data_IF_134136236903
#
_entry.id   IF_134136236903
#
_cell.length_a   1.000
_cell.length_b   1.000
_cell.length_c   1.000
_cell.angle_alpha   90.00
_cell.angle_beta   90.00
_cell.angle_gamma   90.00
#
_symmetry.space_group_name_H-M   'P 1'
#
loop_
_entity.id
_entity.type
_entity.pdbx_description
1 polymer ?
#
# COMPACT_ATOMS: atom_id res chain seq x y z
N UNK A 1 23.96 23.17 14.74
CA UNK A 1 23.64 22.34 14.30
C UNK A 1 23.69 21.28 13.56
N UNK A 2 24.61 21.55 12.58
CA UNK A 2 25.61 20.71 11.44
C UNK A 2 26.28 19.39 12.05
N UNK A 3 27.00 20.03 12.96
CA UNK A 3 28.23 18.94 13.78
C UNK A 3 27.06 17.98 13.80
N UNK A 4 25.92 18.35 14.86
CA UNK A 4 25.32 17.44 15.49
C UNK A 4 24.28 16.85 14.32
N UNK A 5 23.66 17.15 13.45
CA UNK A 5 23.08 16.16 12.59
C UNK A 5 24.13 15.37 11.91
N UNK A 6 25.31 15.84 11.52
CA UNK A 6 26.25 14.73 10.95
C UNK A 6 27.01 13.62 12.13
N UNK A 7 26.91 14.17 13.17
CA UNK A 7 27.12 12.60 14.33
C UNK A 7 25.86 12.17 14.37
N UNK A 8 24.47 12.39 14.76
CA UNK A 8 23.50 11.04 14.12
C UNK A 8 23.46 10.65 13.11
N UNK A 9 23.42 11.34 12.07
CA UNK A 9 23.45 10.45 10.91
C UNK A 9 24.94 9.53 10.92
N UNK A 10 25.67 9.39 11.53
CA UNK A 10 26.76 8.54 10.84
C UNK A 10 26.28 7.20 12.59
N UNK A 11 25.93 7.78 13.54
CA UNK A 11 24.80 7.03 14.20
C UNK A 11 24.11 6.39 13.87
N UNK A 12 23.07 7.02 12.97
CA UNK A 12 21.85 6.02 12.28
C UNK A 12 22.74 4.97 11.48
N UNK A 13 23.71 5.28 10.33
CA UNK A 13 23.94 4.81 9.70
C UNK A 13 25.08 3.32 9.90
N UNK A 14 25.71 3.63 11.43
CA UNK A 14 26.69 2.94 11.75
C UNK A 14 26.23 1.40 12.76
N UNK A 15 24.72 1.65 12.77
CA UNK A 15 23.68 0.71 14.05
C UNK A 15 23.79 -0.51 13.24
N UNK A 16 23.91 -1.67 13.51
CA UNK A 16 23.76 -3.21 13.01
C UNK A 16 22.46 -3.23 12.64
N UNK A 17 21.49 -3.08 13.74
CA UNK A 17 20.11 -3.34 13.80
C UNK A 17 19.42 -2.03 12.31
N UNK A 18 19.61 -1.19 12.17
CA UNK A 18 18.76 -0.38 11.64
C UNK A 18 19.66 -0.39 10.31
N UNK A 19 20.68 -0.79 10.17
CA UNK A 19 20.72 -1.00 8.68
C UNK A 19 20.31 -2.54 8.25
N UNK A 20 20.25 -3.57 8.95
CA UNK A 20 19.42 -4.42 8.62
C UNK A 20 17.99 -4.16 8.04
N UNK A 21 17.55 -3.21 8.64
CA UNK A 21 16.06 -2.85 8.68
C UNK A 21 16.57 -2.05 7.04
N UNK A 22 17.40 -1.24 6.51
CA UNK A 22 17.55 -0.47 5.62
C UNK A 22 17.60 -1.31 4.87
N UNK A 23 18.97 -2.19 4.73
CA UNK A 23 18.96 -3.79 3.74
C UNK A 23 17.57 -4.57 3.80
N UNK A 24 16.35 -4.21 4.44
CA UNK A 24 15.31 -4.86 4.33
C UNK A 24 14.33 -3.90 3.44
N UNK A 25 15.10 -2.28 3.49
CA UNK A 25 13.96 -1.59 2.49
C UNK A 25 14.54 -2.27 1.19
N UNK A 26 15.44 -2.72 1.00
CA UNK A 26 16.10 -2.67 -0.87
C UNK A 26 15.43 -4.20 -0.92
N UNK A 27 15.16 -5.06 -0.14
CA UNK A 27 15.82 -6.42 -0.29
C UNK A 27 14.05 -7.16 -0.83
N UNK A 28 12.78 -6.31 -0.27
CA UNK A 28 11.73 -7.01 0.06
C UNK A 28 11.34 -6.06 -1.27
N UNK A 29 11.46 -4.87 -1.89
CA UNK A 29 10.90 -4.27 -3.61
C UNK A 29 11.88 -4.81 -4.46
N UNK A 30 12.91 -5.43 -3.62
CA UNK A 30 13.36 -6.23 -5.33
C UNK A 30 12.72 -7.60 -5.13
N UNK A 31 12.64 -8.11 -4.14
CA UNK A 31 11.78 -9.78 -4.19
C UNK A 31 10.86 -9.67 -4.60
N UNK A 32 9.64 -8.36 -4.63
CA UNK A 32 8.34 -7.99 -5.10
C UNK A 32 8.63 -7.60 -6.49
N UNK A 33 9.26 -6.65 -7.06
CA UNK A 33 9.18 -7.00 -8.28
C UNK A 33 10.05 -7.63 -9.19
N UNK A 34 10.82 -8.42 -8.97
CA UNK A 34 11.36 -9.71 -9.93
C UNK A 34 10.28 -10.82 -9.64
N UNK A 35 9.04 -10.84 -8.69
CA UNK A 35 8.03 -11.99 -8.60
C UNK A 35 7.15 -10.95 -10.25
N UNK A 36 6.63 -9.55 -9.77
CA UNK A 36 6.02 -9.59 -11.02
C UNK A 36 6.59 -9.04 -11.75
N UNK A 37 7.70 -9.12 -12.48
CA UNK A 37 8.37 -9.39 -13.52
C UNK A 37 7.84 -10.87 -14.26
N UNK A 38 8.03 -11.75 -13.39
CA UNK A 38 7.81 -13.38 -13.28
C UNK A 38 6.48 -13.38 -13.59
N UNK A 39 5.97 -13.25 -12.97
CA UNK A 39 4.10 -13.34 -12.83
C UNK A 39 3.53 -13.00 -14.14
N UNK A 40 4.01 -11.76 -14.26
CA UNK A 40 3.94 -11.12 -15.59
C UNK A 40 4.28 -11.34 -17.04
N UNK A 41 5.16 -12.20 -17.34
CA UNK A 41 5.83 -12.92 -18.85
C UNK A 41 4.69 -12.78 -19.85
N UNK A 42 4.94 -12.39 -20.78
CA UNK A 42 4.25 -12.64 -21.94
C UNK A 42 4.29 -14.60 -22.18
N UNK A 43 3.46 -15.09 -22.59
CA UNK A 43 3.21 -16.68 -22.91
C UNK A 43 4.63 -16.81 -23.70
N UNK A 44 5.15 -18.16 -23.51
CA UNK A 44 5.99 -18.73 -24.67
C UNK A 44 5.27 -19.35 -25.76
N UNK A 45 6.03 -19.70 -26.50
CA UNK A 45 4.94 -20.52 -27.91
C UNK A 45 4.93 -21.58 -28.03
N UNK A 46 5.54 -22.03 -26.88
CA UNK A 46 5.14 -24.05 -26.53
C UNK A 46 3.83 -23.55 -25.44
N UNK A 47 3.88 -23.12 -24.87
CA UNK A 47 2.22 -22.63 -23.14
C UNK A 47 1.44 -21.86 -24.68
N UNK A 48 1.66 -21.41 -25.61
CA UNK A 48 0.28 -20.81 -26.44
C UNK A 48 0.21 -22.25 -27.12
N UNK A 49 1.42 -22.61 -27.91
CA UNK A 49 0.43 -24.10 -28.24
C UNK A 49 -0.10 -25.47 -27.25
N UNK A 50 0.48 -25.46 -26.56
CA UNK A 50 -0.50 -26.63 -25.76
C UNK A 50 -1.95 -25.70 -24.99
N UNK A 51 -2.21 -24.45 -24.80
CA UNK A 51 -3.25 -23.67 -24.72
C UNK A 51 -4.21 -23.88 -25.61
N UNK A 52 -3.83 -23.51 -26.94
CA UNK A 52 -4.41 -23.77 -28.36
C UNK A 52 -5.08 -25.44 -28.41
N UNK A 53 -3.99 -26.65 -28.37
CA UNK A 53 -3.98 -27.80 -28.54
C UNK A 53 -5.27 -27.84 -27.26
N UNK A 54 -5.54 -27.17 -26.67
CA UNK A 54 -6.25 -27.62 -25.32
C UNK A 54 -7.87 -27.42 -25.68
N UNK A 55 -7.95 -25.96 -25.77
CA UNK A 55 -9.17 -25.36 -26.81
C UNK A 55 -9.67 -25.89 -28.03
N UNK A 56 -9.02 -27.07 -28.90
CA UNK A 56 -9.26 -27.55 -29.82
C UNK A 56 -9.92 -28.98 -29.19
N UNK A 57 -9.27 -29.28 -28.20
CA UNK A 57 -10.06 -30.53 -27.38
C UNK A 57 -11.12 -30.40 -26.66
N UNK A 58 -11.46 -29.15 -26.10
CA UNK A 58 -12.56 -28.34 -25.72
C UNK A 58 -13.57 -28.42 -26.91
N UNK A 59 -13.89 -28.25 -28.03
CA UNK A 59 -14.28 -27.85 -29.12
C UNK A 59 -14.61 -29.10 -29.32
N UNK A 60 -13.84 -30.11 -29.43
CA UNK A 60 -13.88 -31.36 -29.77
C UNK A 60 -14.91 -32.35 -28.95
N UNK A 61 -15.10 -31.64 -27.69
CA UNK A 61 -15.50 -32.38 -26.11
C UNK A 61 -17.33 -32.61 -26.58
N UNK A 62 -17.93 -33.17 -25.74
CA UNK A 62 -19.34 -32.92 -25.66
C UNK A 62 -19.53 -31.69 -24.87
N UNK A 63 -19.06 -31.88 -24.07
CA UNK A 63 -19.68 -30.54 -23.52
C UNK A 63 -19.82 -29.22 -24.23
N UNK A 64 -19.06 -28.81 -24.93
CA UNK A 64 -19.23 -27.38 -25.69
C UNK A 64 -20.26 -27.72 -26.62
N UNK A 65 -20.64 -28.71 -26.88
CA UNK A 65 -22.35 -29.09 -27.95
C UNK A 65 -23.12 -29.20 -26.92
N UNK A 66 -23.33 -29.46 -25.64
CA UNK A 66 -24.34 -29.68 -25.21
C UNK A 66 -24.43 -28.30 -24.30
N UNK A 67 -23.73 -27.71 -23.90
CA UNK A 67 -23.51 -26.06 -23.82
C UNK A 67 -24.06 -25.33 -24.73
N UNK A 68 -24.04 -24.99 -26.26
CA UNK A 68 -24.42 -24.75 -27.02
C UNK A 68 -26.15 -24.74 -27.17
N UNK A 69 -26.46 -26.44 -27.54
CA UNK A 69 -27.60 -27.03 -27.56
C UNK A 69 -28.74 -26.41 -26.14
N UNK A 70 -28.05 -26.43 -24.99
CA UNK A 70 -28.88 -25.68 -23.77
C UNK A 70 -29.52 -24.25 -23.92
N UNK A 71 -28.30 -23.44 -24.32
CA UNK A 71 -28.24 -21.82 -24.71
C UNK A 71 -29.47 -21.58 -25.64
N UNK A 72 -29.43 -22.57 -27.22
CA UNK A 72 -30.51 -22.45 -27.94
C UNK A 72 -31.59 -22.57 -27.49
N UNK A 73 -31.94 -23.69 -26.84
CA UNK A 73 -33.01 -24.73 -26.09
C UNK A 73 -33.86 -23.35 -25.03
N UNK A 74 -32.76 -21.98 -23.95
CA UNK A 74 -33.31 -21.05 -23.47
C UNK A 74 -32.81 -19.92 -23.59
N UNK A 75 -32.56 -19.08 -24.79
CA UNK A 75 -31.46 -18.30 -25.20
C UNK A 75 -31.93 -17.02 -24.39
N UNK A 76 -33.44 -16.76 -23.22
CA UNK A 76 -33.34 -16.14 -22.62
C UNK A 76 -32.44 -15.65 -21.40
N UNK A 77 -32.35 -16.98 -20.50
CA UNK A 77 -31.74 -17.13 -19.42
C UNK A 77 -30.26 -16.66 -19.60
N UNK A 78 -29.64 -17.16 -20.73
CA UNK A 78 -28.03 -16.44 -21.04
C UNK A 78 -28.07 -14.99 -21.78
N UNK A 79 -29.18 -14.45 -21.72
CA UNK A 79 -29.27 -12.76 -22.26
C UNK A 79 -29.39 -12.52 -23.54
N UNK A 80 -29.58 -13.24 -24.35
CA UNK A 80 -29.83 -13.21 -26.08
C UNK A 80 -30.92 -13.01 -26.40
N UNK A 81 -31.33 -11.68 -27.13
CA UNK A 81 -32.21 -11.27 -27.49
C UNK A 81 -32.98 -11.57 -29.03
N UNK A 82 -32.09 -12.02 -29.49
CA UNK A 82 -32.16 -12.40 -31.05
C UNK A 82 -33.50 -13.08 -31.44
N UNK A 83 -34.14 -13.19 -31.97
CA UNK A 83 -35.05 -13.76 -32.69
C UNK A 83 -35.37 -14.90 -33.68
N UNK A 84 -34.29 -14.65 -34.54
CA UNK A 84 -33.85 -15.31 -35.26
C UNK A 84 -33.25 -16.71 -34.74
N UNK A 85 -33.60 -17.59 -35.17
CA UNK A 85 -33.22 -19.27 -35.11
C UNK A 85 -31.70 -19.14 -35.42
N UNK A 86 -31.52 -18.76 -36.36
CA UNK A 86 -29.46 -18.46 -36.83
C UNK A 86 -28.83 -17.94 -35.80
N UNK A 87 -29.59 -16.36 -36.34
CA UNK A 87 -28.82 -15.67 -35.51
C UNK A 87 -28.69 -16.04 -34.01
N UNK A 88 -29.85 -16.52 -33.29
CA UNK A 88 -29.63 -17.57 -31.92
C UNK A 88 -28.33 -18.46 -31.43
N UNK A 89 -28.27 -19.34 -32.58
CA UNK A 89 -27.54 -20.07 -32.62
C UNK A 89 -25.75 -19.55 -32.69
N UNK A 90 -25.82 -19.13 -33.77
CA UNK A 90 -24.37 -18.01 -33.89
C UNK A 90 -24.10 -17.30 -32.83
N UNK A 91 -24.68 -16.96 -31.93
CA UNK A 91 -24.46 -16.35 -30.73
C UNK A 91 -24.31 -16.75 -29.85
N UNK A 92 -25.57 -17.99 -29.17
CA UNK A 92 -24.90 -19.29 -28.21
C UNK A 92 -23.60 -19.86 -28.69
N UNK A 93 -22.83 -20.49 -29.95
CA UNK A 93 -21.75 -20.78 -30.62
C UNK A 93 -20.78 -19.64 -29.98
N UNK A 94 -20.61 -18.26 -30.46
CA UNK A 94 -19.58 -17.37 -30.15
C UNK A 94 -19.80 -17.02 -28.53
N UNK A 95 -20.29 -17.04 -27.46
CA UNK A 95 -20.27 -17.08 -26.43
C UNK A 95 -19.79 -18.15 -25.80
N UNK A 96 -20.09 -19.63 -26.08
CA UNK A 96 -19.88 -20.65 -25.54
C UNK A 96 -18.04 -21.08 -25.91
N UNK A 97 -17.84 -20.27 -27.42
CA UNK A 97 -16.77 -20.80 -27.88
C UNK A 97 -15.76 -20.90 -26.68
N UNK A 98 -14.69 -21.67 -26.69
CA UNK A 98 -14.07 -22.26 -25.93
C UNK A 98 -12.75 -21.01 -26.43
N UNK A 99 -12.22 -19.52 -25.60
CA UNK A 99 -11.15 -18.97 -26.12
C UNK A 99 -9.39 -19.78 -25.21
N UNK A 100 -8.69 -18.60 -25.96
CA UNK A 100 -7.40 -19.19 -25.97
C UNK A 100 -6.78 -18.48 -24.63
N UNK A 101 -7.79 -17.66 -23.99
CA UNK A 101 -7.36 -16.53 -22.41
C UNK A 101 -8.01 -17.63 -21.76
N UNK A 102 -8.77 -18.57 -21.71
CA UNK A 102 -9.27 -19.25 -20.59
C UNK A 102 -8.38 -20.22 -20.21
N UNK A 103 -7.83 -21.28 -20.93
CA UNK A 103 -6.60 -21.90 -21.06
C UNK A 103 -4.83 -21.52 -20.81
N UNK A 104 -4.70 -20.21 -21.03
CA UNK A 104 -3.71 -19.57 -20.96
C UNK A 104 -4.02 -17.60 -19.74
N UNK A 105 -3.42 -18.16 -18.76
CA UNK A 105 -2.94 -17.19 -18.10
C UNK A 105 -1.60 -16.33 -18.14
N UNK A 106 -1.67 -15.45 -18.83
CA UNK A 106 -0.71 -14.58 -18.99
C UNK A 106 -0.84 -13.03 -18.46
N UNK A 107 -1.14 -12.81 -17.68
CA UNK A 107 -1.72 -11.29 -16.99
C UNK A 107 -0.54 -10.05 -17.99
N UNK A 108 -0.72 -8.98 -18.58
CA UNK A 108 0.31 -8.31 -18.62
C UNK A 108 0.50 -7.47 -17.60
N UNK A 109 1.28 -6.81 -17.83
CA UNK A 109 2.08 -6.07 -16.62
C UNK A 109 1.97 -4.52 -17.21
N UNK A 110 0.60 -4.02 -16.19
CA UNK A 110 0.16 -2.71 -15.86
C UNK A 110 0.26 -2.06 -15.23
N UNK A 111 1.39 -1.03 -15.10
CA UNK A 111 1.21 -0.17 -13.53
C UNK A 111 0.49 0.40 -13.03
N UNK A 112 -0.97 0.69 -13.99
CA UNK A 112 -2.30 1.35 -13.27
C UNK A 112 -2.44 0.25 -12.13
N UNK A 113 -2.34 -0.88 -12.53
CA UNK A 113 -3.17 -1.91 -11.64
C UNK A 113 -1.80 -2.67 -10.18
N UNK A 114 -0.78 -2.63 -11.07
CA UNK A 114 0.44 -2.62 -10.10
C UNK A 114 -0.15 -1.38 -8.77
N UNK A 115 -0.21 -0.27 -9.12
CA UNK A 115 -0.62 0.32 -7.73
C UNK A 115 -1.29 -0.06 -7.09
N UNK A 116 -2.51 -0.53 -6.85
CA UNK A 116 -3.10 -1.28 -6.07
C UNK A 116 -2.88 -2.78 -5.76
N UNK A 117 -1.80 -3.31 -6.42
CA UNK A 117 -1.14 -4.04 -6.00
C UNK A 117 0.09 -4.67 -5.93
N UNK A 118 1.33 -4.88 -6.30
CA UNK A 118 2.39 -4.15 -5.28
C UNK A 118 3.01 -3.60 -5.03
N UNK A 119 2.25 -2.56 -5.52
CA UNK A 119 2.94 -0.73 -5.07
C UNK A 119 2.40 -0.58 -3.64
N UNK A 120 1.38 -0.81 -3.14
CA UNK A 120 0.70 -1.00 -1.81
C UNK A 120 1.86 -1.92 -0.90
N UNK A 121 2.06 -2.80 -1.48
CA UNK A 121 2.27 -3.64 -0.69
C UNK A 121 3.73 -3.48 -0.23
N UNK A 122 4.19 -3.16 -1.69
CA UNK A 122 6.01 -2.04 -1.81
C UNK A 122 6.01 -1.02 -0.17
N UNK A 123 4.85 -0.31 -0.50
CA UNK A 123 4.89 1.09 0.54
C UNK A 123 4.61 1.04 1.73
N UNK A 124 3.94 0.01 2.15
CA UNK A 124 3.67 -0.58 3.47
C UNK A 124 4.90 -1.30 4.07
N UNK A 125 5.60 -2.15 3.73
CA UNK A 125 6.78 -2.92 4.03
C UNK A 125 7.89 -1.58 4.37
N UNK A 126 8.03 -0.87 3.17
CA UNK A 126 8.47 0.38 3.54
C UNK A 126 7.94 1.16 4.49
N UNK A 127 6.87 1.59 5.01
CA UNK A 127 6.35 2.36 6.42
C UNK A 127 7.02 1.91 7.59
N UNK A 128 6.30 -0.31 7.56
CA UNK A 128 6.50 -0.82 8.55
C UNK A 128 8.32 -0.65 8.88
N UNK A 129 9.32 -1.35 8.18
CA UNK A 129 10.51 -0.95 8.29
C UNK A 129 10.90 0.19 8.84
N UNK A 130 10.65 1.15 7.97
CA UNK A 130 11.09 2.60 8.58
C UNK A 130 10.49 3.13 10.10
N UNK A 131 9.75 2.92 9.91
CA UNK A 131 9.18 2.90 11.76
C UNK A 131 9.83 1.90 12.38
N UNK A 132 10.12 0.64 12.27
CA UNK A 132 11.23 0.28 13.32
C UNK A 132 12.73 0.56 13.02
N UNK A 133 13.04 0.86 11.97
CA UNK A 133 14.15 1.73 12.21
C UNK A 133 14.16 3.00 13.45
N UNK A 134 12.81 3.37 12.71
CA UNK A 134 13.20 5.06 14.40
C UNK A 134 12.72 4.76 15.48
N UNK A 135 11.78 2.96 16.14
CA UNK A 135 11.67 2.49 16.72
C UNK A 135 13.19 2.05 17.61
N UNK A 136 14.01 1.68 16.77
CA UNK A 136 15.28 0.46 17.00
C UNK A 136 16.26 1.77 17.55
N UNK A 137 16.72 2.77 16.51
CA UNK A 137 17.88 3.75 16.60
C UNK A 137 17.40 4.44 18.30
N UNK A 138 16.33 4.74 18.37
CA UNK A 138 15.78 5.47 19.97
C UNK A 138 15.93 4.24 21.21
N UNK A 139 15.24 3.44 20.59
CA UNK A 139 14.83 2.32 22.19
C UNK A 139 16.41 1.89 22.29
N UNK A 140 17.57 1.31 21.45
CA UNK A 140 18.43 1.08 21.84
C UNK A 140 19.42 2.11 22.48
N UNK A 141 19.34 3.64 22.41
CA UNK A 141 19.68 4.64 22.81
C UNK A 141 19.38 4.60 24.37
N UNK A 142 18.14 4.72 24.56
CA UNK A 142 17.63 4.66 26.08
C UNK A 142 18.56 2.95 26.47
N UNK A 143 18.26 2.02 25.85
CA UNK A 143 19.01 0.63 26.58
C UNK A 143 19.80 0.41 26.75
N UNK A 144 20.74 1.09 26.01
CA UNK A 144 22.60 1.20 26.30
C UNK A 144 22.68 2.68 27.27
N UNK A 145 22.31 3.30 27.83
CA UNK A 145 22.60 4.25 28.81
C UNK A 145 23.02 5.72 27.22
N UNK A 146 23.22 5.20 26.37
CA UNK A 146 23.79 6.45 25.64
C UNK A 146 23.36 7.55 25.38
N UNK A 147 21.80 7.94 26.03
CA UNK A 147 21.13 9.32 26.28
C UNK A 147 21.67 9.85 27.05
N UNK A 148 22.14 9.58 28.39
CA UNK A 148 23.05 10.16 29.45
C UNK A 148 24.07 10.17 28.89
N UNK A 149 24.92 9.70 28.06
CA UNK A 149 26.28 10.30 27.78
C UNK A 149 26.31 11.53 26.42
N UNK A 150 25.25 11.21 25.66
CA UNK A 150 25.25 12.63 24.55
C UNK A 150 25.04 14.07 25.62
N UNK A 151 23.79 14.02 26.63
CA UNK A 151 23.72 14.79 27.07
C UNK A 151 24.54 16.00 28.20
N UNK A 152 25.84 14.91 28.47
CA UNK A 152 27.23 15.58 28.75
C UNK A 152 27.60 16.14 27.81
N UNK A 153 27.32 15.89 26.63
CA UNK A 153 28.47 16.75 25.67
C UNK A 153 27.60 17.80 24.97
N UNK A 154 26.27 17.80 25.08
CA UNK A 154 25.40 19.16 24.29
C UNK A 154 24.16 18.67 25.27
N UNK A 155 24.16 19.36 26.50
CA UNK A 155 23.10 19.96 27.70
C UNK A 155 21.77 20.39 26.69
N UNK A 156 21.76 20.49 25.64
CA UNK A 156 20.69 20.92 25.38
C UNK A 156 19.47 20.30 24.48
N UNK A 157 18.76 19.48 25.15
CA UNK A 157 17.87 18.58 24.86
C UNK A 157 17.27 18.26 23.91
N UNK A 158 16.31 19.85 23.93
CA UNK A 158 15.62 20.17 22.29
C UNK A 158 16.61 19.94 21.16
N UNK A 159 17.65 20.21 20.81
CA UNK A 159 18.30 20.33 19.90
C UNK A 159 18.74 18.89 19.50
N UNK A 160 19.32 17.84 20.60
CA UNK A 160 19.27 16.52 20.51
C UNK A 160 17.87 15.87 19.91
N UNK A 161 16.96 15.88 20.46
CA UNK A 161 15.48 15.21 20.25
C UNK A 161 15.38 15.82 18.06
N UNK A 162 15.34 16.97 18.45
CA UNK A 162 15.45 17.70 16.88
C UNK A 162 16.33 17.26 15.90
N UNK A 163 17.45 16.98 16.19
CA UNK A 163 18.78 16.59 15.48
C UNK A 163 18.34 15.11 14.87
N UNK A 164 17.74 14.06 15.91
CA UNK A 164 17.85 12.91 16.06
C UNK A 164 16.28 12.81 15.02
N UNK A 165 15.24 13.53 15.56
CA UNK A 165 13.84 13.82 14.47
C UNK A 165 14.54 13.75 12.93
N UNK A 166 14.89 14.85 12.66
CA UNK A 166 15.45 15.37 11.52
C UNK A 166 16.57 14.22 10.57
N UNK A 167 17.34 13.64 11.62
CA UNK A 167 18.15 12.23 10.69
C UNK A 167 16.86 10.97 10.45
N UNK A 168 16.18 10.81 11.24
CA UNK A 168 15.54 9.62 11.12
C UNK A 168 14.60 10.01 10.40
N UNK A 169 13.83 11.21 10.28
CA UNK A 169 12.79 11.72 9.09
C UNK A 169 13.29 11.47 7.41
N UNK A 170 14.50 12.46 7.42
CA UNK A 170 15.20 12.51 6.47
C UNK A 170 16.09 11.18 5.78
N UNK A 171 16.08 10.61 6.76
CA UNK A 171 17.32 9.41 5.90
C UNK A 171 15.85 8.62 5.44
N UNK A 172 14.83 8.59 6.34
CA UNK A 172 13.70 7.07 5.64
C UNK A 172 12.84 7.91 4.51
N UNK A 173 12.72 9.43 4.70
CA UNK A 173 12.03 10.31 3.57
C UNK A 173 13.31 9.94 2.13
N UNK A 174 14.32 9.82 2.10
CA UNK A 174 15.49 9.49 1.11
C UNK A 174 15.55 8.05 0.74
N UNK A 175 15.54 7.66 1.77
CA UNK A 175 16.05 6.01 1.28
C UNK A 175 13.92 5.48 0.85
N UNK A 176 12.84 5.51 1.26
CA UNK A 176 11.72 5.41 0.57
C UNK A 176 11.65 5.90 -0.86
N UNK A 177 11.78 7.25 -1.34
CA UNK A 177 11.94 8.21 -2.57
C UNK A 177 12.56 7.34 -3.60
N UNK A 178 14.03 7.27 -3.20
CA UNK A 178 14.97 6.16 -4.04
C UNK A 178 14.12 5.26 -4.09
N UNK A 179 14.07 4.07 -3.14
CA UNK A 179 13.23 2.66 -3.51
C UNK A 179 12.06 2.88 -4.29
N UNK A 180 11.22 3.75 -3.83
CA UNK A 180 9.96 3.82 -5.08
C UNK A 180 10.11 4.33 -6.20
N UNK A 181 11.50 5.09 -6.70
CA UNK A 181 11.56 5.81 -7.67
C UNK A 181 12.45 4.59 -8.57
N UNK A 182 13.07 3.76 -8.19
CA UNK A 182 13.70 2.60 -8.31
C UNK A 182 12.90 1.20 -8.54
N UNK A 183 11.77 1.20 -8.15
CA UNK A 183 11.08 0.48 -8.18
C UNK A 183 9.69 0.68 -9.56
N UNK A 184 9.59 1.74 -9.28
CA UNK A 184 8.58 1.97 -10.78
C UNK A 184 9.28 2.16 -11.69
N UNK A 185 10.53 2.86 -11.74
CA UNK A 185 11.46 2.73 -12.87
C UNK A 185 11.29 1.54 -13.40
N UNK A 186 11.81 0.71 -12.46
CA UNK A 186 12.16 -0.67 -13.29
C UNK A 186 11.04 -1.62 -13.72
N UNK A 187 10.07 -1.41 -13.36
CA UNK A 187 9.04 -1.69 -13.72
C UNK A 187 8.10 -1.19 -15.06
N UNK A 188 8.48 0.05 -14.85
CA UNK A 188 8.48 1.03 -16.27
C UNK A 188 9.51 0.55 -17.41
N UNK A 189 10.69 0.43 -16.94
CA UNK A 189 11.34 -0.04 -18.46
C UNK A 189 11.13 -1.84 -18.46
N UNK A 190 10.46 -2.64 -17.94
CA UNK A 190 10.16 -4.11 -18.04
C UNK A 190 8.63 -3.55 -19.25
N UNK A 191 7.49 -3.12 -19.09
CA UNK A 191 6.75 -2.26 -19.64
C UNK A 191 6.67 -1.74 -20.54
N UNK A 192 8.12 -1.22 -21.04
CA UNK A 192 8.76 -0.60 -22.59
C UNK A 192 9.04 -1.37 -23.25
N UNK A 193 10.05 -2.21 -22.63
CA UNK A 193 10.49 -3.67 -23.29
C UNK A 193 9.38 -4.30 -23.89
N UNK A 194 8.70 -4.87 -23.26
CA UNK A 194 7.42 -5.47 -23.43
C UNK A 194 6.52 -4.45 -24.44
N UNK A 195 7.09 -3.27 -24.84
CA UNK A 195 5.56 -2.35 -25.60
C UNK A 195 4.90 -2.28 -24.96
N UNK A 196 3.94 -2.59 -23.51
CA UNK A 196 3.21 -2.20 -23.41
C UNK A 196 2.76 -1.20 -22.02
N UNK A 197 3.70 -0.64 -21.91
CA UNK A 197 3.70 1.10 -20.77
C UNK A 197 3.10 1.75 -21.84
N UNK A 198 1.79 2.66 -21.03
CA UNK A 198 0.93 3.99 -21.58
C UNK A 198 1.70 4.59 -21.33
N UNK A 199 1.08 6.00 -21.95
CA UNK A 199 1.35 7.32 -21.68
C UNK A 199 0.89 7.64 -20.00
N UNK A 200 1.72 8.11 -19.52
CA UNK A 200 1.29 8.85 -18.02
C UNK A 200 1.63 7.95 -17.35
N UNK A 201 1.44 6.65 -16.88
CA UNK A 201 1.58 5.73 -16.27
C UNK A 201 2.89 5.61 -15.22
N UNK A 202 3.80 5.94 -16.30
CA UNK A 202 5.12 5.97 -15.13
C UNK A 202 4.84 7.36 -14.17
N UNK A 203 4.43 8.10 -14.88
CA UNK A 203 4.47 9.55 -13.51
C UNK A 203 3.53 9.67 -12.90
N UNK A 204 2.09 8.96 -12.96
CA UNK A 204 1.20 8.29 -11.91
C UNK A 204 2.04 7.50 -10.69
N UNK A 205 2.94 6.24 -11.04
CA UNK A 205 3.14 5.34 -10.40
C UNK A 205 4.25 6.42 -9.65
N UNK A 206 5.28 6.89 -10.17
CA UNK A 206 6.40 7.59 -9.43
C UNK A 206 5.77 8.50 -8.11
N UNK A 207 4.33 9.80 -8.55
CA UNK A 207 3.64 10.46 -7.76
C UNK A 207 3.34 9.57 -6.72
N UNK A 208 2.17 8.35 -6.59
CA UNK A 208 2.11 7.32 -5.86
C UNK A 208 3.24 7.09 -5.03
N UNK A 209 4.38 6.36 -5.73
CA UNK A 209 5.90 6.27 -4.86
C UNK A 209 6.26 7.43 -3.99
N UNK A 210 6.17 8.56 -4.23
CA UNK A 210 6.44 9.72 -3.71
C UNK A 210 5.70 10.21 -2.23
N UNK A 211 4.29 9.65 -2.67
CA UNK A 211 3.48 9.95 -1.49
C UNK A 211 3.26 8.89 -0.29
N UNK A 212 3.87 7.95 -1.00
CA UNK A 212 4.41 6.76 0.27
C UNK A 212 5.63 6.89 0.72
N UNK A 213 6.19 7.82 0.00
CA UNK A 213 7.73 8.27 0.71
C UNK A 213 7.39 9.26 2.08
N UNK A 214 6.41 9.82 1.27
CA UNK A 214 6.24 10.63 2.92
C UNK A 214 5.24 10.25 3.57
N UNK A 215 4.84 8.98 3.93
CA UNK A 215 3.92 8.09 4.52
C UNK A 215 5.25 7.35 5.61
N UNK A 216 6.05 6.61 4.46
CA UNK A 216 7.16 6.06 5.62
C UNK A 216 7.89 6.77 6.31
N UNK A 217 8.13 8.25 5.76
CA UNK A 217 8.83 9.52 6.91
C UNK A 217 8.31 9.82 7.84
N UNK A 218 6.93 9.36 7.80
CA UNK A 218 5.63 9.83 8.68
C UNK A 218 6.06 8.63 9.74
N UNK A 219 5.84 7.44 9.32
CA UNK A 219 5.84 6.78 10.03
C UNK A 219 7.56 6.31 10.90
N UNK A 220 8.47 6.12 10.15
CA UNK A 220 9.86 6.79 10.72
C UNK A 220 9.67 7.67 12.33
N UNK A 221 8.99 8.71 12.26
CA UNK A 221 8.85 9.67 13.06
C UNK A 221 8.53 9.55 14.08
N UNK A 222 6.94 8.62 13.44
CA UNK A 222 5.99 8.56 14.78
C UNK A 222 7.00 7.39 15.73
N UNK A 223 7.71 6.47 14.95
CA UNK A 223 7.68 5.32 15.72
C UNK A 223 9.23 5.71 16.58
N UNK A 224 9.94 6.70 16.20
CA UNK A 224 11.01 7.80 16.50
C UNK A 224 10.52 8.64 17.89
N UNK A 225 9.31 9.27 17.62
CA UNK A 225 8.33 10.12 18.43
C UNK A 225 8.03 9.09 19.87
N UNK A 226 7.49 8.19 19.86
CA UNK A 226 6.48 7.01 20.60
C UNK A 226 7.96 6.40 21.26
N UNK A 227 8.58 6.18 21.07
CA UNK A 227 10.05 5.73 21.58
C UNK A 227 10.88 6.31 22.23
N UNK A 228 10.71 7.51 22.15
CA UNK A 228 10.99 8.48 23.14
C UNK A 228 10.05 8.99 24.30
N UNK A 229 8.81 8.61 23.84
CA UNK A 229 8.30 9.06 25.34
C UNK A 229 8.03 7.64 26.36
N UNK A 230 8.04 6.73 25.74
CA UNK A 230 7.98 5.34 26.34
C UNK A 230 9.06 5.09 26.55
N UNK A 231 10.55 5.20 25.87
CA UNK A 231 11.58 5.14 26.69
C UNK A 231 11.69 3.51 26.32
N UNK A 232 11.17 2.96 25.59
CA UNK A 232 10.77 1.59 25.24
C UNK A 232 10.52 0.89 23.65
N UNK A 233 11.30 0.12 22.90
CA UNK A 233 10.80 -0.17 21.68
C UNK A 233 9.56 -1.28 22.13
N UNK A 234 9.49 -1.93 23.20
CA UNK A 234 8.74 -2.61 23.25
C UNK A 234 7.34 -2.66 23.49
N UNK A 235 7.52 -1.25 24.42
CA UNK A 235 5.89 -0.26 24.51
C UNK A 235 6.02 0.31 23.69
N UNK A 236 6.72 0.95 22.82
CA UNK A 236 5.95 1.31 21.40
C UNK A 236 5.22 0.36 20.30
N UNK A 237 5.93 -0.76 20.19
CA UNK A 237 5.59 -1.38 19.48
C UNK A 237 4.38 -2.38 19.81
N UNK A 238 4.79 -2.30 20.78
CA UNK A 238 2.88 -3.04 21.75
C UNK A 238 1.71 -1.80 21.28
N UNK A 239 1.68 -0.63 22.08
CA UNK A 239 1.02 0.23 21.73
C UNK A 239 0.23 0.19 20.20
N UNK A 240 1.59 0.48 19.10
CA UNK A 240 0.92 0.32 17.72
C UNK A 240 0.36 -0.99 17.23
N UNK A 241 0.63 -1.95 17.68
CA UNK A 241 0.38 -3.58 16.99
C UNK A 241 -1.16 -3.59 17.83
N UNK A 242 -0.72 -3.09 19.31
CA UNK A 242 -2.62 -3.43 19.74
C UNK A 242 -3.81 -1.92 19.15
N UNK A 243 -3.10 -1.46 19.02
CA UNK A 243 -3.94 0.09 18.41
C UNK A 243 -4.54 -0.44 16.96
N UNK A 244 -3.19 -0.86 16.27
CA UNK A 244 -3.55 -1.67 14.58
C UNK A 244 -4.75 -2.84 14.81
N UNK A 245 -4.81 -3.86 15.56
CA UNK A 245 -5.25 -4.72 15.52
C UNK A 245 -6.94 -4.64 16.99
N UNK A 246 -6.78 -3.91 17.44
CA UNK A 246 -7.42 -3.02 18.28
C UNK A 246 -8.24 -2.33 17.91
N UNK A 247 -8.26 -1.45 17.57
CA UNK A 247 -8.27 -0.36 16.71
C UNK A 247 -9.99 -0.26 15.99
N UNK A 248 -9.50 -1.09 14.97
CA UNK A 248 -10.65 -1.90 14.09
C UNK A 248 -11.76 -1.87 14.52
N UNK A 249 -11.56 -2.67 15.40
CA UNK A 249 -12.68 -3.63 16.31
C UNK A 249 -13.16 -3.02 17.15
N UNK A 250 -12.63 -1.87 17.98
CA UNK A 250 -13.31 -0.99 19.05
C UNK A 250 -14.00 0.11 17.94
N UNK A 251 -13.53 0.78 17.00
CA UNK A 251 -13.99 1.45 16.25
C UNK A 251 -15.47 0.89 15.82
N UNK A 252 -15.75 -0.68 15.36
CA UNK A 252 -16.23 -0.90 14.66
C UNK A 252 -17.51 -1.41 15.95
N UNK A 253 -17.09 -1.47 17.18
CA UNK A 253 -17.85 -1.89 18.41
C UNK A 253 -18.56 -0.73 18.73
N UNK A 254 -17.88 0.39 18.49
CA UNK A 254 -17.92 1.71 19.14
C UNK A 254 -19.47 2.51 18.23
N UNK A 255 -19.23 2.02 17.09
CA UNK A 255 -19.93 2.52 16.26
C UNK A 255 -19.53 3.67 15.57
N UNK A 256 -18.50 3.74 15.17
CA UNK A 256 -17.05 4.99 14.88
C UNK A 256 -17.38 4.90 13.45
N UNK A 257 -17.74 5.90 12.52
CA UNK A 257 -17.44 6.23 11.10
C UNK A 257 -16.09 5.08 10.37
N UNK A 258 -16.12 4.41 9.26
CA UNK A 258 -14.87 3.55 9.27
C UNK A 258 -13.89 5.34 8.50
N UNK A 259 -14.10 6.30 8.51
CA UNK A 259 -13.41 7.56 7.97
C UNK A 259 -12.22 7.37 9.10
N UNK A 260 -12.37 6.58 10.33
CA UNK A 260 -11.77 7.35 11.58
C UNK A 260 -10.43 5.87 11.26
N UNK A 261 -11.06 4.91 10.59
CA UNK A 261 -9.86 3.86 10.84
C UNK A 261 -8.50 3.94 9.64
N UNK A 262 -7.26 4.05 11.05
CA UNK A 262 -5.98 4.18 10.26
C UNK A 262 -5.92 3.82 8.46
N UNK A 263 -6.34 2.44 8.59
CA UNK A 263 -5.89 2.03 7.27
C UNK A 263 -6.62 2.99 5.84
N UNK A 264 -7.83 3.30 6.00
CA UNK A 264 -8.16 4.20 5.20
C UNK A 264 -7.79 5.39 4.52
N UNK A 265 -6.97 5.97 6.03
CA UNK A 265 -6.52 7.00 5.86
C UNK A 265 -4.79 7.18 5.14
N UNK A 266 -4.26 5.85 5.59
CA UNK A 266 -3.00 5.53 4.93
C UNK A 266 -3.00 5.29 3.65
N UNK A 267 -4.01 4.70 3.24
CA UNK A 267 -4.65 4.47 2.05
C UNK A 267 -5.10 5.84 1.20
N UNK A 268 -5.57 6.56 1.58
CA UNK A 268 -6.22 7.65 1.07
C UNK A 268 -4.25 8.82 0.72
N UNK A 269 -3.71 8.33 2.15
CA UNK A 269 -2.66 9.35 1.40
C UNK A 269 -1.62 8.70 0.53
N UNK A 270 -1.48 7.47 0.58
CA UNK A 270 -1.18 6.51 -0.48
C UNK A 270 -1.56 7.01 -2.09
N UNK A 271 -2.91 7.06 -2.34
CA UNK A 271 -3.93 6.78 -3.39
C UNK A 271 -4.36 7.95 -3.54
N UNK A 272 -3.97 8.81 -3.22
CA UNK A 272 -4.39 10.17 -3.28
C UNK A 272 -5.96 10.58 -3.26
N UNK A 273 -6.58 10.02 -1.92
CA UNK A 273 -7.98 10.13 -2.22
C UNK A 273 -8.30 8.21 -1.97
N UNK A 274 -9.29 8.05 -0.73
CA UNK A 274 -9.50 6.39 -0.88
C UNK A 274 -11.28 6.72 -0.62
N UNK A 275 -11.57 5.79 -1.05
CA UNK A 275 -13.50 5.32 -0.64
C UNK A 275 -13.81 4.22 0.06
N UNK A 276 -14.71 4.10 0.59
CA UNK A 276 -15.24 3.49 1.62
C UNK A 276 -16.83 3.37 2.02
N UNK A 277 -17.38 2.36 2.39
CA UNK A 277 -18.51 1.91 2.44
C UNK A 277 -19.30 3.03 3.64
N UNK A 278 -20.41 3.80 3.18
CA UNK A 278 -21.24 4.67 4.35
C UNK A 278 -22.29 4.57 4.12
N UNK A 279 -22.89 4.16 5.42
CA UNK A 279 -24.64 3.52 5.82
C UNK A 279 -25.45 5.41 5.22
N UNK A 280 -24.92 6.90 5.70
CA UNK A 280 -25.07 7.57 5.53
C UNK A 280 -25.13 8.19 3.58
N UNK A 281 -24.16 7.84 3.08
CA UNK A 281 -23.93 7.97 1.47
C UNK A 281 -24.99 6.53 0.96
N UNK A 282 -25.67 6.26 1.65
CA UNK A 282 -26.82 5.43 1.25
C UNK A 282 -28.20 5.68 1.58
N UNK A 283 -28.48 6.46 2.45
CA UNK A 283 -29.44 7.33 2.61
C UNK A 283 -30.38 7.89 1.12
N UNK A 284 -31.61 6.89 0.77
CA UNK A 284 -32.40 6.65 -0.13
C UNK A 284 -33.30 8.33 -0.07
N UNK A 285 -33.28 9.42 -0.55
CA UNK A 285 -33.87 10.33 -0.89
C UNK A 285 -35.62 9.82 -1.42
N UNK A 286 -36.43 9.90 -0.47
CA UNK A 286 -37.92 9.61 -1.64
C UNK A 286 -38.18 11.59 -1.70
N UNK A 287 -38.00 11.25 -3.48
CA UNK A 287 -38.70 12.62 -4.09
C UNK A 287 -40.43 12.00 -4.71
N UNK A 288 -40.94 11.89 -4.17
CA UNK A 288 -42.50 11.76 -4.68
C UNK A 288 -43.16 10.57 -4.50
N UNK A 289 -42.09 9.82 -3.47
CA UNK A 289 -42.57 8.50 -3.29
C UNK A 289 -42.40 7.05 -4.41
N UNK A 290 -41.50 7.97 -5.01
CA UNK A 290 -40.86 6.70 -6.10
C UNK A 290 -39.54 6.23 -5.39
N UNK A 291 -38.77 5.31 -5.37
CA UNK A 291 -37.76 4.63 -4.95
C UNK A 291 -36.77 4.89 -6.30
N UNK A 292 -36.01 6.06 -5.81
CA UNK A 292 -34.66 6.65 -6.28
C UNK A 292 -33.63 5.89 -5.88
N UNK A 293 -33.12 5.02 -6.80
CA UNK A 293 -31.73 4.34 -6.38
C UNK A 293 -30.50 5.37 -6.89
N UNK A 294 -29.98 5.41 -6.05
CA UNK A 294 -28.98 6.98 -5.61
C UNK A 294 -27.83 5.96 -4.86
N UNK A 295 -26.67 6.11 -6.19
CA UNK A 295 -25.60 5.59 -6.63
C UNK A 295 -24.83 5.07 -5.92
N UNK A 296 -23.70 4.62 -5.82
CA UNK A 296 -22.95 3.62 -5.28
C UNK A 296 -22.44 4.32 -4.00
N UNK A 297 -22.83 3.31 -2.74
CA UNK A 297 -22.68 3.83 -1.40
C UNK A 297 -21.38 3.76 -0.52
N UNK A 298 -20.80 4.54 -1.16
CA UNK A 298 -19.93 4.72 -0.98
C UNK A 298 -19.08 6.56 -0.84
N UNK A 299 -18.44 6.89 0.47
CA UNK A 299 -18.07 8.23 0.79
C UNK A 299 -16.64 8.31 0.65
N UNK A 300 -15.78 9.30 0.29
CA UNK A 300 -14.60 9.70 0.16
C UNK A 300 -14.22 10.53 1.27
N UNK A 301 -12.38 9.46 1.56
CA UNK A 301 -11.54 10.26 2.39
C UNK A 301 -10.49 11.10 1.49
N UNK A 302 -10.39 12.19 1.29
CA UNK A 302 -9.65 13.41 0.77
C UNK A 302 -8.17 12.66 1.55
N UNK A 303 -7.72 13.22 0.39
CA UNK A 303 -5.67 13.27 0.77
C UNK A 303 -5.40 14.33 1.79
N UNK A 304 -6.47 15.52 1.98
CA UNK A 304 -6.48 16.65 3.03
C UNK A 304 -6.73 16.20 4.05
N UNK A 305 -8.04 15.37 4.11
CA UNK A 305 -8.69 14.46 5.22
C UNK A 305 -7.56 13.26 6.36
N UNK A 306 -7.18 12.73 5.34
CA UNK A 306 -6.40 11.79 5.83
C UNK A 306 -5.16 12.32 6.20
N UNK A 307 -4.27 13.28 5.80
CA UNK A 307 -3.40 14.64 6.09
C UNK A 307 -3.31 15.55 7.47
N UNK A 308 -4.54 15.40 7.39
CA UNK A 308 -5.08 16.13 9.10
C UNK A 308 -5.36 15.28 9.83
N UNK A 309 -6.06 14.14 9.80
CA UNK A 309 -6.06 12.60 10.80
C UNK A 309 -4.29 12.41 11.32
N UNK A 310 -3.77 12.10 10.32
CA UNK A 310 -2.31 11.46 10.43
C UNK A 310 -1.43 12.53 11.10
N UNK A 311 -1.36 13.67 10.59
CA UNK A 311 -0.71 14.61 11.06
C UNK A 311 -1.03 15.05 12.20
N UNK A 312 -2.61 15.01 13.18
CA UNK A 312 -2.93 15.47 14.05
C UNK A 312 -2.17 14.58 15.30
N UNK A 313 -2.21 13.35 14.54
CA UNK A 313 -1.77 12.08 15.66
C UNK A 313 -0.13 12.37 15.62
N UNK A 314 0.57 12.50 14.67
CA UNK A 314 1.90 12.63 14.91
C UNK A 314 2.34 13.51 15.47
N UNK A 315 1.35 15.00 15.27
CA UNK A 315 2.03 15.96 16.25
C UNK A 315 1.49 16.26 17.76
N UNK A 316 0.51 15.12 18.14
CA UNK A 316 0.58 15.26 19.38
C UNK A 316 1.23 14.17 20.24
N UNK A 317 1.74 13.39 19.17
CA UNK A 317 2.79 12.22 19.61
C UNK A 317 3.94 13.12 19.44
N UNK A 318 4.33 13.61 19.05
CA UNK A 318 5.68 14.18 19.18
C UNK A 318 5.71 15.62 20.23
N UNK A 319 4.68 16.42 20.31
CA UNK A 319 4.60 17.26 22.19
C UNK A 319 4.95 16.52 22.96
N UNK A 320 4.13 15.50 22.96
CA UNK A 320 4.01 14.56 23.86
C UNK A 320 5.51 13.96 24.65
N UNK A 321 6.23 13.73 23.22
CA UNK A 321 7.26 13.21 23.06
C UNK A 321 8.66 13.95 23.35
N UNK A 322 8.13 15.22 23.29
CA UNK A 322 9.28 16.14 23.37
C UNK A 322 9.19 17.15 24.34
N UNK A 323 8.03 17.29 24.97
CA UNK A 323 7.58 17.75 26.14
C UNK A 323 7.93 16.64 27.42
N UNK A 324 8.20 15.72 27.22
CA UNK A 324 8.40 14.40 28.15
C UNK A 324 9.89 14.18 28.40
N UNK A 325 10.62 14.85 27.26
CA UNK A 325 12.19 14.51 26.77
C UNK A 325 12.58 15.56 27.73
N UNK A 326 12.13 17.11 27.50
CA UNK A 326 12.68 18.06 28.31
C UNK A 326 12.69 17.84 29.73
N UNK A 327 11.34 17.37 30.42
CA UNK A 327 11.31 17.10 31.50
C UNK A 327 11.83 16.07 32.52
N UNK A 328 11.80 15.17 32.06
CA UNK A 328 11.87 14.05 32.91
C UNK A 328 13.57 13.73 32.79
N UNK A 329 13.72 13.21 34.13
CA UNK A 329 15.30 12.72 34.30
C UNK A 329 15.44 11.59 33.13
N UNK A 330 16.56 11.80 32.99
CA UNK A 330 17.61 10.99 32.42
C UNK A 330 18.52 10.09 33.16
N UNK A 331 18.39 8.34 33.40
CA UNK A 331 18.51 7.74 34.11
C UNK A 331 20.38 7.59 33.60
#
# INVERSE_FOLDING_TARGET
MTRLLRVELRRYLHRRAVVLLLAGCLAAPVLIGVSTWFDTRPASDAEIASAQAEVERAKADGEYRQAVDDCVANPMDWGITARDENAVREECRAQNEPQLDWFLYSPELDLDEQQSQSGVAVASLLAILLLLAGTTFTGHDWNSGSVSNQLLFEPRRPRVWTAKAVVVTGVALVVAAVVMTAYWSGLAAVAEARGVLRDGQLVDALQMGWRSAGVAATAALLGYALTMLFRSTVATIGVLLGASVAGSLVLLALGFDERWNPGINIAALIDNGATYYSDEACEAATEDGEYVDYGPCEAEVTFTDASLYTGSFLLLSGVASFASFRRRDVP
#
